data_IF_396538436753
#
_entry.id   IF_396538436753
#
_cell.length_a   1.000
_cell.length_b   1.000
_cell.length_c   1.000
_cell.angle_alpha   90.00
_cell.angle_beta   90.00
_cell.angle_gamma   90.00
#
_symmetry.space_group_name_H-M   'P 1'
#
loop_
_entity.id
_entity.type
_entity.pdbx_description
1 polymer ?
#
# COMPACT_ATOMS: atom_id res chain seq x y z
N UNK A 1 19.17 -73.14 4.08
CA UNK A 1 17.87 -73.63 5.08
C UNK A 1 17.14 -72.26 4.90
N UNK A 2 16.12 -73.03 3.94
CA UNK A 2 14.71 -72.02 3.54
C UNK A 2 13.07 -72.60 4.26
N UNK A 3 12.41 -72.62 3.50
CA UNK A 3 10.57 -73.16 4.61
C UNK A 3 10.31 -71.77 5.31
N UNK A 4 9.01 -71.61 5.38
CA UNK A 4 7.49 -71.78 4.58
C UNK A 4 6.78 -71.06 4.84
N UNK A 5 5.32 -70.47 3.83
CA UNK A 5 4.17 -70.01 4.58
C UNK A 5 3.36 -71.53 4.67
N UNK A 6 2.19 -71.49 4.52
CA UNK A 6 0.90 -70.71 4.53
C UNK A 6 -0.57 -70.70 5.30
N UNK A 7 -1.61 -69.73 5.00
CA UNK A 7 -2.58 -69.71 4.42
C UNK A 7 -3.81 -70.29 5.51
N UNK A 8 -4.51 -69.07 5.61
CA UNK A 8 -6.24 -69.51 5.74
C UNK A 8 -7.04 -68.67 6.89
N UNK A 9 -8.09 -68.26 6.94
CA UNK A 9 -9.16 -67.59 5.52
C UNK A 9 -10.33 -67.14 6.31
N UNK A 10 -11.53 -66.53 6.22
CA UNK A 10 -12.51 -66.39 6.15
C UNK A 10 -13.16 -65.08 7.28
N UNK A 11 -13.77 -64.82 7.71
CA UNK A 11 -15.35 -64.22 6.53
C UNK A 11 -15.80 -62.68 6.91
N UNK A 12 -16.97 -62.10 6.19
CA UNK A 12 -17.60 -61.20 6.58
C UNK A 12 -18.63 -61.77 6.81
N UNK A 13 -19.74 -60.60 7.86
CA UNK A 13 -21.40 -60.01 7.39
C UNK A 13 -21.46 -59.37 7.18
N UNK A 14 -22.21 -58.31 6.28
CA UNK A 14 -23.33 -57.45 5.74
C UNK A 14 -24.51 -58.00 6.54
N UNK A 15 -24.99 -56.37 6.83
CA UNK A 15 -26.46 -56.16 6.56
C UNK A 15 -27.12 -55.46 7.99
N UNK A 16 -27.89 -54.53 8.18
CA UNK A 16 -28.76 -53.77 7.32
C UNK A 16 -29.15 -52.68 8.40
N UNK A 17 -29.48 -51.66 7.53
CA UNK A 17 -30.69 -50.35 7.52
C UNK A 17 -32.15 -50.86 7.80
N UNK A 18 -32.90 -50.84 8.30
CA UNK A 18 -34.28 -49.64 7.80
C UNK A 18 -34.87 -49.04 9.07
N UNK A 19 -35.06 -47.54 8.35
CA UNK A 19 -35.96 -46.73 8.13
C UNK A 19 -36.48 -46.15 10.08
N UNK A 20 -36.78 -44.53 9.89
CA UNK A 20 -38.05 -43.59 10.18
C UNK A 20 -39.06 -43.75 11.11
N UNK A 21 -39.29 -43.39 11.59
CA UNK A 21 -40.72 -42.75 12.28
C UNK A 21 -40.36 -41.19 12.68
N UNK A 22 -41.30 -40.55 12.08
CA UNK A 22 -41.88 -39.27 12.72
C UNK A 22 -42.25 -38.94 13.96
N UNK A 23 -41.90 -38.20 14.89
CA UNK A 23 -43.25 -37.52 16.08
C UNK A 23 -43.28 -35.80 16.06
N UNK A 24 -43.57 -34.71 15.49
CA UNK A 24 -44.36 -33.57 15.76
C UNK A 24 -44.52 -33.26 17.40
N UNK A 25 -43.76 -32.62 17.90
CA UNK A 25 -44.92 -31.41 18.47
C UNK A 25 -43.97 -29.94 19.34
N UNK A 26 -44.67 -28.83 18.93
CA UNK A 26 -43.58 -28.28 19.64
C UNK A 26 -43.93 -27.26 20.63
N UNK A 27 -43.95 -25.98 21.71
CA UNK A 27 -43.04 -25.23 21.69
C UNK A 27 -43.30 -24.72 23.19
N UNK A 28 -41.75 -24.44 24.14
CA UNK A 28 -41.64 -23.88 25.21
C UNK A 28 -41.27 -22.75 24.96
N UNK A 29 -42.07 -21.14 25.78
CA UNK A 29 -42.13 -20.16 25.75
C UNK A 29 -40.80 -19.60 26.66
N UNK A 30 -40.09 -18.61 26.51
CA UNK A 30 -39.55 -17.21 27.75
C UNK A 30 -38.75 -17.32 28.09
N UNK A 31 -37.98 -16.49 28.23
CA UNK A 31 -37.31 -15.31 28.29
C UNK A 31 -36.59 -14.20 28.25
N UNK A 32 -37.07 -13.39 27.44
CA UNK A 32 -36.26 -12.15 27.15
C UNK A 32 -35.55 -11.67 28.71
N UNK A 33 -34.12 -11.79 28.81
CA UNK A 33 -33.81 -10.53 29.48
C UNK A 33 -33.28 -9.55 28.56
N UNK A 34 -33.92 -7.87 28.49
CA UNK A 34 -33.20 -6.71 27.63
C UNK A 34 -32.27 -6.43 28.43
N UNK A 35 -31.20 -5.96 27.74
CA UNK A 35 -30.13 -4.83 28.89
C UNK A 35 -30.36 -3.76 28.02
N UNK A 36 -30.38 -3.19 29.25
CA UNK A 36 -30.73 -1.71 29.04
C UNK A 36 -29.48 -0.76 28.64
N UNK A 37 -29.15 -0.24 27.69
CA UNK A 37 -28.68 1.22 27.15
C UNK A 37 -28.42 1.93 28.04
N UNK A 38 -27.27 2.65 28.33
CA UNK A 38 -27.05 3.55 29.10
C UNK A 38 -27.73 5.11 28.65
N UNK A 39 -28.26 6.22 29.22
CA UNK A 39 -28.81 7.35 29.04
C UNK A 39 -27.74 8.19 28.91
N UNK A 40 -28.16 9.03 27.47
CA UNK A 40 -26.92 10.29 27.68
C UNK A 40 -27.17 11.59 28.51
N UNK A 41 -25.87 11.75 29.29
CA UNK A 41 -25.94 13.31 30.07
C UNK A 41 -26.17 14.03 29.19
N UNK A 42 -27.12 15.08 29.96
CA UNK A 42 -27.24 16.24 29.19
C UNK A 42 -26.40 17.33 29.83
N UNK A 43 -26.12 18.47 29.29
CA UNK A 43 -25.43 19.58 29.10
C UNK A 43 -26.37 20.57 30.40
N UNK A 44 -25.56 20.81 31.15
CA UNK A 44 -26.54 22.36 32.22
C UNK A 44 -25.90 23.58 31.11
N UNK A 45 -26.87 24.35 30.93
CA UNK A 45 -26.88 25.19 30.27
C UNK A 45 -26.22 26.73 31.72
N UNK A 46 -25.37 27.57 31.21
CA UNK A 46 -25.07 28.52 32.03
C UNK A 46 -24.94 29.89 31.24
N UNK A 47 -25.85 30.72 31.47
CA UNK A 47 -26.61 32.08 30.32
C UNK A 47 -25.81 33.13 31.04
N UNK A 48 -24.99 33.73 30.38
CA UNK A 48 -24.71 35.24 30.26
C UNK A 48 -23.91 35.97 31.52
N UNK A 49 -23.28 36.67 31.37
CA UNK A 49 -23.05 38.30 31.87
C UNK A 49 -22.18 38.99 30.46
N UNK A 50 -22.26 40.43 30.35
CA UNK A 50 -21.73 41.13 29.69
C UNK A 50 -20.74 41.88 30.61
N UNK A 51 -19.71 42.75 29.76
CA UNK A 51 -19.41 43.34 30.43
C UNK A 51 -18.29 44.00 29.82
N UNK A 52 -18.63 45.13 28.48
CA UNK A 52 -17.80 46.67 28.33
C UNK A 52 -16.37 46.30 28.34
N UNK A 53 -16.03 46.65 26.52
CA UNK A 53 -15.22 47.19 26.39
C UNK A 53 -14.13 48.63 26.77
N UNK A 54 -13.00 48.72 26.73
CA UNK A 54 -12.41 50.09 25.68
C UNK A 54 -11.15 49.75 24.82
N UNK A 55 -11.32 50.55 24.15
CA UNK A 55 -10.03 50.65 22.96
C UNK A 55 -9.19 51.49 23.55
N UNK A 56 -7.83 50.91 23.35
CA UNK A 56 -6.56 52.16 23.07
C UNK A 56 -5.87 51.79 21.33
N UNK A 57 -5.63 52.17 20.42
CA UNK A 57 -4.57 52.50 19.64
C UNK A 57 -3.13 52.09 19.67
N UNK A 58 -3.18 51.41 18.80
CA UNK A 58 -1.64 51.89 17.28
C UNK A 58 -0.26 52.01 18.60
N UNK A 59 0.79 51.39 17.98
CA UNK A 59 1.03 51.48 16.11
C UNK A 59 1.84 50.65 15.25
N UNK A 60 1.38 50.26 13.99
CA UNK A 60 2.31 50.08 12.95
C UNK A 60 3.20 50.76 12.76
N UNK A 61 4.48 49.45 12.44
CA UNK A 61 5.90 50.61 12.03
C UNK A 61 5.56 50.17 10.08
N UNK A 62 5.87 51.34 9.78
CA UNK A 62 6.20 50.92 7.99
C UNK A 62 7.79 50.57 7.73
N UNK A 63 7.53 49.89 6.67
CA UNK A 63 9.02 50.09 5.15
C UNK A 63 9.16 48.85 4.78
N UNK A 64 10.35 49.25 3.61
CA UNK A 64 9.52 50.01 2.66
C UNK A 64 9.51 48.73 1.27
N UNK A 65 8.54 49.28 0.34
CA UNK A 65 8.59 48.71 -0.93
C UNK A 65 9.65 48.78 -1.49
N UNK A 66 9.72 47.74 -2.46
CA UNK A 66 10.35 47.54 -3.50
C UNK A 66 10.93 46.00 -4.27
N UNK A 67 10.40 45.57 -5.33
CA UNK A 67 10.68 46.34 -6.45
C UNK A 67 9.92 44.98 -7.93
N UNK A 68 9.15 45.55 -8.41
CA UNK A 68 9.03 44.25 -9.51
C UNK A 68 9.69 44.00 -10.41
N UNK A 69 9.96 42.95 -10.95
CA UNK A 69 11.46 42.71 -11.82
C UNK A 69 10.64 41.24 -13.12
N UNK A 70 9.99 41.92 -13.97
CA UNK A 70 9.82 42.04 -15.23
C UNK A 70 10.66 41.10 -16.05
N UNK A 71 11.13 39.99 -16.44
CA UNK A 71 11.90 39.61 -17.39
C UNK A 71 10.96 38.93 -18.72
N UNK A 72 10.76 39.38 -19.28
CA UNK A 72 10.07 38.80 -20.88
C UNK A 72 11.17 39.02 -21.89
N UNK A 73 11.92 37.53 -22.47
CA UNK A 73 12.61 37.40 -23.13
C UNK A 73 13.90 38.24 -24.35
N UNK A 74 14.16 37.65 -25.53
CA UNK A 74 14.37 36.23 -25.83
C UNK A 74 15.35 35.68 -26.22
N UNK A 75 15.30 34.09 -26.78
CA UNK A 75 15.66 33.71 -27.64
C UNK A 75 17.69 33.39 -27.52
N UNK A 76 17.86 32.17 -27.21
CA UNK A 76 18.63 31.12 -28.48
C UNK A 76 19.02 29.90 -28.53
N UNK A 77 18.28 29.57 -29.82
CA UNK A 77 18.21 28.31 -30.47
C UNK A 77 19.10 27.66 -31.21
N UNK A 78 19.41 26.54 -30.78
CA UNK A 78 19.71 24.99 -31.65
C UNK A 78 21.52 25.40 -32.12
N UNK A 79 21.82 24.62 -31.42
CA UNK A 79 22.46 22.91 -32.40
C UNK A 79 23.74 22.84 -31.17
N UNK A 80 23.67 21.54 -30.52
CA UNK A 80 25.10 20.80 -30.09
C UNK A 80 24.53 20.10 -29.15
N UNK A 81 24.12 18.70 -28.74
CA UNK A 81 24.40 17.80 -28.47
C UNK A 81 23.62 16.56 -29.29
N UNK A 82 24.12 15.87 -29.81
CA UNK A 82 24.31 14.69 -30.04
C UNK A 82 24.82 13.56 -29.89
N UNK A 83 24.71 12.53 -29.19
CA UNK A 83 24.90 11.16 -29.27
C UNK A 83 26.17 10.85 -28.42
N UNK A 84 25.94 9.82 -27.83
CA UNK A 84 26.35 8.82 -27.36
C UNK A 84 26.16 8.11 -26.29
N UNK A 85 24.70 6.99 -26.46
CA UNK A 85 24.82 5.59 -26.20
C UNK A 85 25.66 4.61 -27.05
N UNK A 86 26.77 3.87 -26.07
CA UNK A 86 26.95 2.43 -27.11
C UNK A 86 28.10 3.58 -27.85
N UNK A 87 29.76 3.26 -26.78
CA UNK A 87 30.63 2.52 -27.56
C UNK A 87 31.93 2.48 -26.43
N UNK A 88 32.71 1.79 -26.00
CA UNK A 88 33.59 1.12 -25.07
C UNK A 88 34.60 2.28 -25.39
N UNK A 89 34.68 3.18 -23.94
CA UNK A 89 35.68 4.22 -23.80
C UNK A 89 36.68 2.81 -22.76
N UNK A 90 37.88 3.00 -23.53
CA UNK A 90 39.07 1.77 -22.27
C UNK A 90 39.40 3.19 -21.85
N UNK A 91 38.80 3.57 -20.10
CA UNK A 91 39.64 3.85 -19.79
C UNK A 91 40.75 3.83 -19.65
N UNK A 92 41.66 5.58 -19.93
CA UNK A 92 42.85 5.94 -19.04
C UNK A 92 42.70 6.41 -17.72
N UNK A 93 42.95 4.83 -16.98
CA UNK A 93 43.30 5.17 -15.48
C UNK A 93 44.23 6.45 -15.30
N UNK A 94 43.54 7.61 -14.42
CA UNK A 94 44.36 8.38 -13.34
C UNK A 94 44.29 7.49 -12.73
N UNK A 95 45.70 7.30 -12.01
CA UNK A 95 45.78 6.31 -11.03
C UNK A 95 45.91 6.89 -9.86
N UNK A 96 45.23 8.15 -9.35
CA UNK A 96 45.02 8.58 -8.12
C UNK A 96 43.74 9.09 -7.28
N UNK A 97 42.65 9.12 -8.18
CA UNK A 97 41.53 9.27 -7.52
C UNK A 97 41.47 8.07 -6.54
N UNK A 98 40.95 8.60 -5.09
CA UNK A 98 40.86 6.96 -4.37
C UNK A 98 39.12 7.23 -4.77
N UNK A 99 38.57 5.94 -5.50
CA UNK A 99 37.15 5.18 -5.44
C UNK A 99 37.00 4.98 -4.19
N UNK A 100 35.76 6.33 -3.87
CA UNK A 100 35.13 5.83 -2.68
C UNK A 100 34.37 4.97 -3.19
N UNK A 101 34.70 3.99 -1.90
CA UNK A 101 33.45 2.92 -1.90
C UNK A 101 32.13 2.95 -2.43
N UNK A 102 31.43 2.45 -3.56
CA UNK A 102 30.33 2.37 -4.16
C UNK A 102 29.23 2.06 -2.67
N UNK A 103 28.21 2.88 -2.05
CA UNK A 103 27.80 2.40 -0.65
C UNK A 103 27.15 1.57 -1.19
N UNK A 104 27.23 0.06 -0.78
CA UNK A 104 26.67 -1.44 -0.76
C UNK A 104 24.99 -0.41 0.16
N UNK A 105 23.82 -0.64 -0.50
CA UNK A 105 22.66 -0.29 0.44
C UNK A 105 22.93 -1.55 1.35
N UNK A 106 22.98 -0.69 2.67
CA UNK A 106 22.61 -1.86 3.96
C UNK A 106 22.06 -3.10 4.04
N UNK A 107 22.26 -4.24 4.00
CA UNK A 107 20.93 -5.11 4.62
C UNK A 107 20.05 -4.68 5.49
N UNK A 108 18.82 -4.94 5.23
CA UNK A 108 17.75 -4.49 6.21
C UNK A 108 16.68 -5.16 6.57
N UNK A 109 15.65 -5.29 7.67
CA UNK A 109 15.02 -6.01 7.61
C UNK A 109 13.96 -5.04 8.90
N UNK A 110 12.56 -5.74 8.82
CA UNK A 110 11.51 -5.75 9.64
C UNK A 110 11.62 -6.65 11.05
N UNK A 111 11.96 -7.70 10.85
CA UNK A 111 12.29 -8.74 12.58
C UNK A 111 13.07 -7.91 13.56
N UNK A 112 14.02 -7.01 13.05
CA UNK A 112 14.98 -6.63 14.09
C UNK A 112 14.27 -5.45 14.75
N UNK A 113 12.93 -4.75 14.44
CA UNK A 113 12.06 -4.14 15.30
C UNK A 113 11.03 -4.63 16.50
N UNK A 114 10.75 -6.03 16.26
CA UNK A 114 9.79 -6.72 16.88
C UNK A 114 8.42 -6.06 17.30
N UNK A 115 7.10 -6.35 17.38
CA UNK A 115 6.08 -5.99 17.00
C UNK A 115 5.53 -5.17 18.96
N UNK A 116 6.12 -6.13 19.61
CA UNK A 116 6.35 -6.21 20.96
C UNK A 116 7.13 -4.57 21.78
N UNK A 117 8.23 -4.23 20.67
CA UNK A 117 8.97 -3.08 21.09
C UNK A 117 8.03 -1.43 20.98
N UNK A 118 6.86 -1.59 20.69
CA UNK A 118 6.19 -0.31 19.86
C UNK A 118 6.43 0.12 19.05
N UNK A 119 5.53 1.39 18.41
CA UNK A 119 6.00 2.26 17.09
C UNK A 119 6.98 2.87 17.21
N UNK A 120 8.01 3.10 18.67
CA UNK A 120 8.93 3.75 18.80
C UNK A 120 10.33 3.25 18.45
N UNK A 121 10.54 1.72 18.36
CA UNK A 121 11.75 1.03 18.43
C UNK A 121 12.55 0.54 16.74
N UNK A 122 11.71 1.44 16.03
CA UNK A 122 11.79 1.00 14.33
C UNK A 122 13.12 2.04 14.43
N UNK A 123 12.90 3.83 14.62
CA UNK A 123 14.10 4.30 14.08
C UNK A 123 15.26 4.47 14.33
N UNK A 124 15.72 2.92 14.68
CA UNK A 124 17.20 3.15 15.61
C UNK A 124 18.14 2.29 14.43
N UNK A 125 17.37 2.05 13.19
CA UNK A 125 18.31 1.35 12.05
C UNK A 125 18.42 1.52 10.59
N UNK A 126 17.23 2.31 10.08
CA UNK A 126 17.13 2.65 8.90
C UNK A 126 17.65 4.02 9.02
N UNK A 127 18.84 4.43 8.48
CA UNK A 127 19.51 6.23 7.98
C UNK A 127 19.19 6.94 7.06
N UNK A 128 19.93 7.79 6.65
CA UNK A 128 20.20 8.94 5.93
C UNK A 128 18.55 9.39 5.77
N UNK A 129 18.03 9.35 4.37
CA UNK A 129 16.50 9.88 4.52
C UNK A 129 15.65 9.15 5.10
N UNK A 130 15.82 7.54 4.99
CA UNK A 130 14.66 7.64 6.12
C UNK A 130 14.10 7.89 7.86
N UNK A 131 16.03 8.39 7.96
CA UNK A 131 15.49 8.73 9.34
C UNK A 131 15.56 10.72 9.41
N UNK A 132 15.74 11.44 8.24
CA UNK A 132 16.26 12.94 7.93
C UNK A 132 14.93 13.59 7.36
N UNK A 133 14.46 12.05 6.33
CA UNK A 133 13.55 13.20 5.37
C UNK A 133 12.47 13.63 5.98
N UNK A 134 11.97 14.50 5.04
CA UNK A 134 10.77 16.00 5.67
C UNK A 134 9.66 15.34 5.04
N UNK A 135 9.78 14.65 3.78
CA UNK A 135 8.08 14.06 3.11
C UNK A 135 8.09 12.37 2.97
N UNK A 136 8.32 11.92 4.07
CA UNK A 136 8.18 10.58 4.39
C UNK A 136 7.15 9.40 4.34
N UNK A 137 6.83 8.50 3.48
CA UNK A 137 5.96 7.84 3.79
C UNK A 137 6.09 6.67 4.31
N UNK A 138 4.80 5.54 4.51
CA UNK A 138 3.24 5.91 4.31
C UNK A 138 3.04 7.11 5.53
N UNK A 139 1.67 7.25 5.47
CA UNK A 139 1.10 8.77 6.35
C UNK A 139 -0.07 8.20 6.82
N UNK A 140 -0.87 8.69 8.21
CA UNK A 140 -2.08 8.81 8.40
C UNK A 140 -3.19 9.66 7.51
N UNK A 141 -4.37 9.16 7.26
CA UNK A 141 -5.10 9.86 6.25
C UNK A 141 -6.40 10.03 7.29
N UNK A 142 -7.29 10.69 6.55
CA UNK A 142 -8.43 11.32 7.21
C UNK A 142 -9.58 9.91 6.94
N UNK A 143 -10.12 8.95 7.67
CA UNK A 143 -11.17 8.29 7.83
C UNK A 143 -12.26 8.78 7.24
N UNK A 144 -12.74 9.73 7.60
CA UNK A 144 -14.10 10.85 6.83
C UNK A 144 -14.47 10.38 5.23
N UNK A 145 -13.06 10.27 4.80
CA UNK A 145 -13.03 9.98 3.19
C UNK A 145 -13.11 9.09 2.68
N UNK A 146 -12.64 7.41 3.25
CA UNK A 146 -13.23 6.22 3.34
C UNK A 146 -14.40 6.11 2.82
N UNK A 147 -15.05 6.96 3.88
CA UNK A 147 -16.64 6.89 3.71
C UNK A 147 -17.75 7.39 3.18
N UNK A 148 -17.58 8.87 2.88
CA UNK A 148 -18.73 9.25 1.51
C UNK A 148 -18.13 9.43 0.45
N UNK A 149 -17.84 8.35 -0.63
CA UNK A 149 -17.96 8.02 -1.58
C UNK A 149 -18.53 9.46 -2.68
N UNK A 150 -19.38 9.73 -2.30
CA UNK A 150 -20.49 11.12 -2.67
C UNK A 150 -20.27 12.45 -2.86
N UNK A 151 -19.51 12.71 -2.22
CA UNK A 151 -19.34 13.85 -1.97
C UNK A 151 -18.28 14.26 -1.26
N UNK A 152 -16.75 16.09 -2.32
CA UNK A 152 -15.54 15.81 -2.08
C UNK A 152 -15.87 16.28 -0.42
N UNK A 153 -14.99 16.15 0.49
CA UNK A 153 -15.13 16.81 1.46
C UNK A 153 -15.11 18.58 1.40
N UNK A 154 -15.36 19.78 1.42
CA UNK A 154 -15.29 21.07 1.84
C UNK A 154 -13.71 21.16 2.05
N UNK A 155 -12.88 21.53 0.97
CA UNK A 155 -12.00 22.14 0.84
C UNK A 155 -11.15 21.24 0.13
N UNK A 156 -11.44 20.24 -0.30
CA UNK A 156 -10.31 19.54 -1.25
C UNK A 156 -10.46 19.87 -2.32
N UNK A 157 -9.31 19.26 -3.03
CA UNK A 157 -9.12 19.77 -4.56
C UNK A 157 -9.20 18.93 -5.41
N UNK A 158 -10.17 18.50 -6.85
CA UNK A 158 -10.19 17.79 -7.92
C UNK A 158 -8.96 18.35 -8.71
N UNK A 159 -7.81 18.74 -8.68
CA UNK A 159 -6.91 19.21 -9.08
C UNK A 159 -6.06 18.19 -10.40
N UNK A 160 -6.13 16.81 -9.93
CA UNK A 160 -5.73 15.75 -11.34
C UNK A 160 -7.00 14.66 -11.55
N UNK A 161 -8.02 14.83 -11.06
CA UNK A 161 -8.96 14.09 -12.13
C UNK A 161 -8.94 12.72 -11.59
N UNK A 162 -10.16 11.76 -12.37
CA UNK A 162 -9.70 10.17 -12.41
C UNK A 162 -8.43 9.78 -12.83
N UNK A 163 -8.06 8.75 -12.25
CA UNK A 163 -6.91 7.80 -12.71
C UNK A 163 -7.44 6.57 -14.01
N UNK A 164 -6.97 6.91 -15.44
CA UNK A 164 -7.79 5.70 -16.16
C UNK A 164 -7.13 4.59 -16.38
N UNK A 165 -6.95 3.34 -15.80
CA UNK A 165 -6.30 2.61 -15.45
C UNK A 165 -6.57 1.79 -17.19
N UNK A 166 -5.70 0.94 -17.47
CA UNK A 166 -5.36 0.00 -18.80
C UNK A 166 -4.64 -1.05 -18.41
N UNK A 167 -5.05 -1.82 -17.46
CA UNK A 167 -4.06 -2.70 -17.59
C UNK A 167 -4.53 -3.88 -18.25
N UNK A 168 -3.83 -4.92 -18.79
CA UNK A 168 -3.88 -5.92 -20.10
C UNK A 168 -3.89 -6.99 -19.31
N UNK A 169 -3.83 -8.04 -20.05
CA UNK A 169 -4.28 -9.11 -19.32
C UNK A 169 -2.53 -9.68 -19.94
N UNK A 170 -2.07 -10.20 -18.94
CA UNK A 170 -0.74 -10.52 -18.90
C UNK A 170 -0.47 -11.86 -19.23
N UNK A 171 -0.35 -12.58 -20.04
CA UNK A 171 -0.21 -14.06 -20.11
C UNK A 171 1.41 -14.89 -19.22
N UNK A 172 2.58 -13.76 -18.84
CA UNK A 172 3.18 -14.82 -18.20
C UNK A 172 3.41 -13.37 -17.32
N UNK A 173 4.16 -13.34 -15.99
CA UNK A 173 4.58 -12.43 -15.05
C UNK A 173 6.19 -12.84 -14.15
N UNK A 174 6.33 -12.11 -13.66
CA UNK A 174 8.08 -12.44 -13.06
C UNK A 174 7.82 -12.86 -11.92
N UNK A 175 7.73 -13.45 -11.06
CA UNK A 175 7.27 -13.43 -9.46
C UNK A 175 8.68 -13.81 -8.73
N UNK A 176 9.27 -12.77 -7.76
CA UNK A 176 10.36 -12.49 -6.85
C UNK A 176 9.97 -12.65 -5.81
N UNK A 177 10.49 -13.41 -4.58
CA UNK A 177 10.72 -13.10 -3.31
C UNK A 177 11.98 -12.25 -3.54
N UNK A 178 11.65 -11.23 -2.10
CA UNK A 178 12.38 -9.79 -2.43
C UNK A 178 13.74 -10.44 -1.23
N UNK A 179 13.35 -11.33 -0.51
CA UNK A 179 13.96 -11.06 0.85
C UNK A 179 13.72 -10.47 1.55
N UNK A 180 13.11 -9.10 1.71
CA UNK A 180 12.69 -8.19 2.50
C UNK A 180 11.12 -8.72 2.85
N UNK A 181 10.47 -9.25 3.03
CA UNK A 181 9.32 -9.97 3.51
C UNK A 181 8.02 -9.80 2.85
N UNK A 182 8.44 -9.31 1.24
CA UNK A 182 7.40 -9.46 0.24
C UNK A 182 8.27 -10.05 -1.24
N UNK A 183 6.71 -10.80 -1.87
CA UNK A 183 6.68 -11.23 -3.07
C UNK A 183 6.62 -9.69 -4.08
N UNK A 184 7.28 -9.96 -5.05
CA UNK A 184 7.47 -8.82 -5.84
C UNK A 184 7.16 -9.13 -7.31
N UNK A 185 5.82 -8.84 -7.70
CA UNK A 185 5.14 -9.23 -9.18
C UNK A 185 5.96 -8.40 -10.09
N UNK A 186 6.67 -8.61 -11.20
CA UNK A 186 7.05 -7.47 -11.97
C UNK A 186 6.24 -7.95 -13.39
N UNK A 187 6.04 -6.82 -14.45
CA UNK A 187 5.71 -6.89 -15.73
C UNK A 187 6.19 -6.58 -16.96
N UNK A 188 5.89 -6.81 -18.15
CA UNK A 188 6.37 -6.21 -18.85
C UNK A 188 6.09 -5.27 -19.61
N UNK A 189 6.31 -4.89 -20.36
CA UNK A 189 5.76 -2.96 -20.43
C UNK A 189 4.40 -3.15 -21.33
N UNK A 190 3.46 -2.26 -20.70
CA UNK A 190 2.31 -2.24 -21.55
C UNK A 190 0.94 -2.18 -20.84
N UNK A 191 1.30 -2.06 -19.37
CA UNK A 191 -0.27 -1.85 -18.76
C UNK A 191 0.45 -0.41 -17.86
N UNK A 192 -0.74 0.50 -18.17
CA UNK A 192 -0.83 1.68 -18.42
C UNK A 192 -1.81 2.76 -17.21
N UNK A 193 -1.54 3.41 -16.74
CA UNK A 193 -2.26 4.22 -16.05
C UNK A 193 -2.07 6.17 -16.64
N UNK A 194 -3.35 6.39 -16.76
CA UNK A 194 -3.14 8.11 -16.97
C UNK A 194 -3.95 9.06 -15.70
N UNK A 195 -2.80 9.82 -15.43
CA UNK A 195 -4.27 10.96 -14.21
C UNK A 195 -3.14 12.03 -14.14
N UNK A 196 -4.06 13.66 -14.65
CA UNK A 196 -3.18 14.82 -14.67
C UNK A 196 -2.69 15.04 -15.56
N UNK A 197 -2.81 14.49 -17.22
CA UNK A 197 -2.09 14.42 -18.06
C UNK A 197 -0.68 13.27 -17.78
N UNK A 198 -0.19 13.11 -16.66
CA UNK A 198 0.66 11.89 -16.98
C UNK A 198 0.66 10.84 -16.90
N UNK A 199 1.20 10.04 -18.15
CA UNK A 199 1.23 8.61 -18.17
C UNK A 199 2.08 7.63 -17.91
N UNK A 200 1.69 6.55 -16.84
CA UNK A 200 2.52 5.83 -15.41
C UNK A 200 2.38 4.65 -16.14
N UNK A 201 3.27 3.57 -16.61
CA UNK A 201 4.01 2.33 -16.88
C UNK A 201 4.30 1.84 -15.50
N UNK A 202 3.55 0.51 -15.49
CA UNK A 202 2.81 -0.64 -14.24
C UNK A 202 4.39 -1.25 -14.47
N UNK A 203 5.18 -0.98 -13.31
CA UNK A 203 6.41 -2.09 -13.35
C UNK A 203 6.09 -3.42 -12.44
N UNK A 204 5.65 -2.93 -11.50
CA UNK A 204 5.28 -4.14 -10.67
C UNK A 204 4.52 -3.86 -9.63
N UNK A 205 4.02 -4.89 -8.90
CA UNK A 205 3.37 -4.66 -7.55
C UNK A 205 4.02 -5.76 -6.56
N UNK A 206 3.93 -4.85 -5.12
CA UNK A 206 3.92 -6.07 -3.62
C UNK A 206 3.17 -5.72 -2.68
N UNK A 207 3.40 -6.36 -1.56
CA UNK A 207 2.00 -5.99 -0.33
C UNK A 207 2.92 -5.90 0.89
N UNK A 208 2.01 -5.28 1.55
CA UNK A 208 2.87 -5.39 3.19
C UNK A 208 1.51 -5.64 3.85
N UNK A 209 1.96 -6.00 5.30
CA UNK A 209 0.89 -6.35 6.00
C UNK A 209 1.91 -6.26 7.76
N UNK A 210 0.36 -5.30 8.13
CA UNK A 210 -0.59 -4.61 7.89
C UNK A 210 -0.28 -3.60 6.89
N UNK A 211 -1.26 -2.66 6.30
CA UNK A 211 -1.02 -1.63 5.80
C UNK A 211 -0.55 -1.16 5.97
N UNK A 212 0.32 -0.08 5.32
CA UNK A 212 1.14 0.97 5.36
C UNK A 212 0.50 2.54 5.65
N UNK A 213 -0.21 2.41 4.78
CA UNK A 213 -1.14 3.45 5.42
C UNK A 213 -2.06 3.51 6.08
N UNK A 214 -2.44 4.47 7.47
CA UNK A 214 -4.05 4.03 8.29
C UNK A 214 -4.62 5.09 8.15
N UNK A 215 -6.07 5.13 8.21
CA UNK A 215 -7.05 6.05 8.33
C UNK A 215 -7.48 6.14 9.70
N UNK A 216 -7.13 7.56 9.50
CA UNK A 216 -7.39 7.86 11.49
C UNK A 216 -6.80 6.94 12.44
N UNK A 217 -5.12 6.49 11.99
CA UNK A 217 -5.00 5.33 12.19
C UNK A 217 -5.09 3.85 12.48
N UNK A 218 -6.24 3.96 11.82
CA UNK A 218 -6.52 2.53 11.62
C UNK A 218 -6.30 1.83 10.15
N UNK A 219 -5.11 0.41 10.62
CA UNK A 219 -4.69 -0.32 9.63
C UNK A 219 -5.60 -1.52 8.92
N UNK A 220 -6.10 -1.47 7.75
CA UNK A 220 -6.54 -2.56 7.15
C UNK A 220 -5.28 -3.68 7.04
N UNK A 221 -6.17 -5.07 7.48
CA UNK A 221 -5.02 -6.20 7.22
C UNK A 221 -3.82 -6.24 6.04
N UNK A 222 -4.31 -5.79 5.23
CA UNK A 222 -2.93 -5.64 4.28
C UNK A 222 -3.01 -4.49 2.93
N UNK A 223 -1.29 -3.97 2.25
CA UNK A 223 -2.23 -3.01 1.50
C UNK A 223 -1.12 -4.07 0.41
N UNK A 224 -1.53 -3.25 -0.77
CA UNK A 224 -0.85 -3.42 -2.02
C UNK A 224 -0.51 -2.23 -2.43
N UNK A 225 0.96 -2.47 -3.15
CA UNK A 225 1.27 -1.17 -3.93
C UNK A 225 1.49 -1.22 -5.01
N UNK A 226 0.95 -0.81 -6.01
CA UNK A 226 1.15 -0.95 -7.70
C UNK A 226 2.14 0.53 -7.73
N UNK A 227 3.59 -0.05 -8.18
CA UNK A 227 4.51 0.87 -8.65
C UNK A 227 5.12 1.14 -10.23
N UNK A 228 5.02 1.91 -10.50
CA UNK A 228 4.59 3.27 -12.38
C UNK A 228 6.18 4.02 -12.20
N UNK A 229 6.53 3.86 -13.85
CA UNK A 229 7.46 5.05 -13.89
C UNK A 229 6.79 5.92 -14.46
N UNK A 230 6.72 7.25 -14.34
CA UNK A 230 6.60 8.08 -14.86
C UNK A 230 6.99 8.21 -16.30
N UNK A 231 6.28 7.86 -17.42
CA UNK A 231 6.55 8.09 -18.74
C UNK A 231 7.01 9.59 -19.18
N UNK A 232 8.25 9.58 -20.00
CA UNK A 232 8.97 10.68 -20.31
C UNK A 232 10.05 11.35 -19.10
N UNK A 233 9.94 10.61 -17.27
CA UNK A 233 11.02 10.73 -17.01
C UNK A 233 11.83 9.73 -16.09
N UNK A 234 12.36 9.98 -14.77
CA UNK A 234 12.92 9.45 -13.77
C UNK A 234 12.37 8.84 -12.58
N UNK A 235 10.67 9.24 -12.97
CA UNK A 235 10.42 9.23 -11.15
C UNK A 235 9.37 8.05 -11.29
N UNK A 236 8.94 7.75 -10.31
CA UNK A 236 8.21 6.49 -10.12
C UNK A 236 7.09 7.32 -9.36
N UNK A 237 5.70 7.16 -9.55
CA UNK A 237 4.63 6.77 -9.21
C UNK A 237 4.02 6.14 -8.57
N UNK A 238 3.39 5.97 -7.12
CA UNK A 238 2.63 4.69 -6.46
C UNK A 238 1.10 4.63 -5.95
N UNK A 239 0.57 3.93 -6.66
CA UNK A 239 -0.96 3.53 -6.23
C UNK A 239 -1.02 2.25 -5.17
N UNK A 240 -1.54 2.97 -4.05
CA UNK A 240 -1.81 2.16 -2.95
C UNK A 240 -2.69 1.75 -2.85
N UNK A 241 -3.51 0.42 -2.86
CA UNK A 241 -4.55 -0.27 -2.16
C UNK A 241 -5.03 -0.61 -0.78
N UNK A 242 -5.60 -0.39 -0.02
CA UNK A 242 -5.90 -1.08 0.99
C UNK A 242 -6.40 -2.38 1.17
N UNK A 243 -6.19 -3.45 1.61
CA UNK A 243 -7.00 -5.06 1.23
C UNK A 243 -7.69 -5.27 2.24
N UNK A 244 -8.99 -5.09 2.19
CA UNK A 244 -9.73 -5.57 3.79
C UNK A 244 -10.40 -7.33 3.89
N UNK A 245 -10.80 -8.21 4.71
CA UNK A 245 -11.40 -9.48 5.05
C UNK A 245 -12.88 -9.21 4.44
N UNK A 246 -13.24 -10.39 4.00
CA UNK A 246 -14.43 -10.55 3.82
C UNK A 246 -14.86 -11.15 2.32
N UNK A 247 -14.28 -10.87 1.25
CA UNK A 247 -14.66 -11.79 0.34
C UNK A 247 -14.46 -13.40 0.60
N UNK A 248 -15.59 -13.84 -0.16
CA UNK A 248 -15.78 -15.08 -0.45
C UNK A 248 -15.16 -15.91 -1.13
N UNK A 249 -14.79 -15.19 -2.47
CA UNK A 249 -13.61 -16.20 -3.42
C UNK A 249 -12.22 -15.30 -3.25
N UNK A 250 -11.14 -15.90 -3.46
CA UNK A 250 -9.80 -15.30 -3.52
C UNK A 250 -10.11 -14.23 -4.23
N UNK A 251 -9.66 -13.20 -4.25
CA UNK A 251 -8.45 -11.97 -5.21
C UNK A 251 -7.45 -12.94 -6.29
N UNK A 252 -7.66 -12.83 -7.59
CA UNK A 252 -6.64 -13.71 -8.79
C UNK A 252 -5.33 -13.35 -8.57
N UNK A 253 -4.98 -11.64 -8.03
CA UNK A 253 -4.09 -11.37 -8.46
C UNK A 253 -2.96 -11.80 -6.92
N UNK A 254 -3.67 -11.42 -6.03
CA UNK A 254 -2.88 -11.97 -4.81
C UNK A 254 -2.68 -13.78 -4.74
N UNK A 255 -3.44 -14.28 -5.13
CA UNK A 255 -3.93 -15.83 -5.42
C UNK A 255 -2.06 -16.11 -6.27
N UNK A 256 -2.40 -15.37 -7.47
CA UNK A 256 -1.11 -15.97 -8.73
C UNK A 256 0.27 -15.26 -7.75
N UNK A 257 0.49 -14.31 -6.91
CA UNK A 257 1.40 -13.85 -6.03
C UNK A 257 1.74 -14.62 -5.34
N UNK A 258 1.02 -15.41 -4.47
CA UNK A 258 0.78 -16.65 -3.34
C UNK A 258 1.36 -17.71 -3.57
N UNK A 259 0.92 -18.47 -4.73
CA UNK A 259 1.31 -19.28 -5.45
C UNK A 259 2.29 -19.64 -6.47
N UNK A 260 2.78 -18.50 -7.45
CA UNK A 260 4.37 -18.42 -7.86
C UNK A 260 5.56 -17.94 -6.78
N UNK A 261 5.07 -17.46 -5.82
CA UNK A 261 6.42 -16.78 -5.15
C UNK A 261 7.24 -18.25 -4.53
N UNK A 262 8.45 -17.73 -4.86
CA UNK A 262 9.81 -18.73 -4.29
C UNK A 262 9.68 -18.18 -2.98
N UNK A 263 10.24 -19.70 -2.21
CA UNK A 263 10.49 -19.50 -0.76
C UNK A 263 11.92 -19.02 -0.73
N UNK A 264 12.67 -18.98 -1.42
CA UNK A 264 13.94 -18.52 -1.49
C UNK A 264 14.36 -17.33 -1.94
N UNK A 265 15.00 -16.42 -0.79
CA UNK A 265 15.54 -14.92 -1.12
C UNK A 265 16.01 -14.75 -2.26
N UNK A 266 15.31 -13.34 -3.17
CA UNK A 266 16.08 -13.30 -4.02
C UNK A 266 16.18 -14.27 -5.31
N UNK A 267 14.98 -15.00 -5.25
CA UNK A 267 15.09 -15.70 -6.44
C UNK A 267 13.81 -15.17 -7.09
N UNK A 268 14.02 -15.74 -8.57
CA UNK A 268 12.41 -15.32 -9.48
C UNK A 268 12.49 -16.37 -10.33
N UNK A 269 11.15 -16.60 -10.34
CA UNK A 269 10.30 -17.56 -11.30
C UNK A 269 9.02 -16.82 -12.34
N UNK A 270 8.93 -17.67 -13.70
CA UNK A 270 8.16 -17.05 -14.25
C UNK A 270 6.86 -17.80 -13.86
N UNK A 271 5.59 -17.20 -13.52
CA UNK A 271 4.33 -17.88 -13.61
C UNK A 271 3.82 -17.70 -15.19
N UNK A 272 3.40 -18.90 -15.38
CA UNK A 272 2.32 -19.33 -16.47
C UNK A 272 0.97 -18.97 -16.70
N UNK A 273 0.63 -17.61 -16.08
CA UNK A 273 -0.70 -17.41 -15.44
C UNK A 273 -1.33 -16.17 -15.83
N UNK A 274 -2.40 -16.33 -16.75
CA UNK A 274 -2.70 -15.03 -17.46
C UNK A 274 -3.39 -14.17 -16.15
N UNK A 275 -2.82 -12.83 -15.97
CA UNK A 275 -3.23 -11.78 -14.68
C UNK A 275 -3.47 -10.46 -15.25
N UNK A 276 -4.63 -10.18 -14.92
CA UNK A 276 -5.09 -8.14 -15.31
C UNK A 276 -4.69 -7.63 -13.86
N UNK A 277 -4.06 -6.98 -13.44
CA UNK A 277 -3.68 -6.25 -12.83
C UNK A 277 -4.93 -5.21 -12.18
N UNK A 278 -5.82 -5.14 -12.47
CA UNK A 278 -7.09 -4.48 -12.50
C UNK A 278 -7.56 -5.30 -11.51
N UNK A 279 -7.61 -6.28 -11.33
CA UNK A 279 -8.16 -7.40 -9.98
C UNK A 279 -7.62 -6.55 -8.56
N UNK A 280 -6.61 -5.82 -8.84
CA UNK A 280 -5.99 -5.27 -7.21
C UNK A 280 -6.79 -3.97 -7.09
N UNK A 281 -7.23 -3.33 -7.87
CA UNK A 281 -8.16 -1.85 -8.10
C UNK A 281 -9.28 -1.78 -7.56
N UNK A 282 -9.86 -1.40 -6.56
CA UNK A 282 -11.22 -1.13 -6.28
C UNK A 282 -12.15 -0.76 -7.22
N UNK A 283 -13.37 -1.36 -7.24
CA UNK A 283 -13.99 -0.95 -8.58
C UNK A 283 -14.81 0.09 -8.30
N UNK A 284 -14.77 0.59 -9.69
CA UNK A 284 -15.51 2.41 -9.91
C UNK A 284 -16.54 2.55 -9.69
N UNK A 285 -16.87 3.60 -8.74
CA UNK A 285 -18.66 4.24 -8.55
C UNK A 285 -18.59 5.24 -9.43
N UNK A 286 -19.40 5.26 -10.32
CA UNK A 286 -19.88 6.25 -11.35
C UNK A 286 -18.51 6.39 -12.21
N UNK A 287 -17.99 5.46 -12.49
CA UNK A 287 -16.37 5.57 -13.28
C UNK A 287 -15.79 6.01 -12.96
N UNK A 288 -15.49 6.58 -12.08
CA UNK A 288 -14.54 7.13 -10.79
C UNK A 288 -14.02 6.35 -9.44
N UNK A 289 -12.88 6.32 -8.95
CA UNK A 289 -11.91 5.59 -8.22
C UNK A 289 -11.32 6.40 -7.41
N UNK A 290 -12.22 6.85 -6.31
CA UNK A 290 -12.03 8.52 -5.50
C UNK A 290 -10.58 7.89 -4.71
N UNK A 291 -9.48 8.74 -5.06
CA UNK A 291 -8.28 8.35 -4.12
C UNK A 291 -7.30 9.95 -3.18
N UNK A 292 -6.38 9.71 -2.52
CA UNK A 292 -5.62 10.66 -2.04
C UNK A 292 -4.32 11.20 -2.61
N UNK A 293 -3.93 11.90 -3.08
CA UNK A 293 -2.71 11.82 -3.08
C UNK A 293 -1.70 12.74 -2.79
N UNK A 294 -0.48 12.98 -2.44
CA UNK A 294 0.19 13.58 -1.86
C UNK A 294 2.04 13.22 -2.42
N UNK A 295 2.72 14.43 -2.51
CA UNK A 295 4.45 13.73 -2.75
C UNK A 295 4.96 12.91 -1.51
N UNK A 296 5.60 11.70 -1.54
CA UNK A 296 6.21 10.96 -0.27
C UNK A 296 7.30 10.50 -0.56
N UNK A 297 7.68 9.22 0.04
CA UNK A 297 8.79 8.58 -0.35
C UNK A 297 8.43 7.06 -0.44
N UNK A 298 9.51 6.71 -1.04
CA UNK A 298 9.87 4.91 -1.00
C UNK A 298 9.60 4.42 0.68
N UNK A 299 9.08 3.47 0.53
CA UNK A 299 8.62 2.93 2.20
C UNK A 299 9.87 2.39 2.95
N UNK A 300 10.64 1.48 2.20
CA UNK A 300 11.75 1.20 2.46
C UNK A 300 12.87 1.37 1.61
N UNK A 301 14.10 1.32 2.65
CA UNK A 301 15.95 2.13 2.44
C UNK A 301 15.58 2.03 1.02
N UNK A 302 16.22 2.72 0.19
CA UNK A 302 16.72 4.11 0.92
C UNK A 302 15.68 5.35 1.49
N UNK A 303 14.40 4.94 1.55
CA UNK A 303 13.40 6.53 1.53
C UNK A 303 13.56 6.98 0.22
N UNK A 304 13.78 7.52 -0.25
CA UNK A 304 13.93 8.79 -1.74
C UNK A 304 12.43 9.08 -1.47
N UNK A 305 12.64 10.16 -1.49
CA UNK A 305 11.31 10.92 -1.70
C UNK A 305 11.15 11.89 -2.90
N UNK A 306 10.50 12.55 -3.24
CA UNK A 306 9.93 12.85 -4.58
C UNK A 306 8.86 11.76 -5.08
N UNK A 307 8.15 10.68 -4.44
CA UNK A 307 7.33 9.85 -5.24
C UNK A 307 5.91 10.42 -4.74
N UNK A 308 5.25 10.33 -6.27
CA UNK A 308 3.73 10.36 -6.23
C UNK A 308 3.04 9.41 -5.76
N UNK A 309 2.28 9.74 -4.50
CA UNK A 309 1.37 8.73 -3.82
C UNK A 309 0.13 8.96 -4.24
N UNK A 310 -0.46 7.88 -4.71
CA UNK A 310 -1.93 7.60 -5.00
C UNK A 310 -2.97 6.85 -4.33
N UNK A 311 -3.26 6.79 -3.30
CA UNK A 311 -3.81 6.19 -2.07
C UNK A 311 -5.42 5.88 -2.08
N UNK A 312 -5.58 5.12 -2.70
CA UNK A 312 -7.52 4.53 -3.24
C UNK A 312 -7.97 4.76 -1.93
N UNK A 313 -9.30 5.46 -1.74
CA UNK A 313 -10.12 6.09 -1.03
C UNK A 313 -10.78 3.72 -0.42
N UNK A 314 -11.11 3.92 -1.07
CA UNK A 314 -11.72 2.55 -1.10
C UNK A 314 -11.08 1.13 -1.27
N UNK A 315 -11.61 -0.05 -0.21
CA UNK A 315 -10.52 -1.10 -0.21
C UNK A 315 -10.69 -2.24 -1.53
N UNK A 316 -10.55 -3.21 -1.31
CA UNK A 316 -10.70 -4.29 -2.29
C UNK A 316 -10.39 -5.39 -1.12
N UNK A 317 -11.80 -6.01 -0.90
CA UNK A 317 -11.98 -7.05 -0.25
C UNK A 317 -10.97 -8.49 -0.79
N UNK A 318 -10.28 -9.37 0.18
CA UNK A 318 -9.59 -10.19 0.15
C UNK A 318 -10.16 -11.40 1.06
N UNK A 319 -10.01 -12.77 0.92
CA UNK A 319 -10.22 -13.88 1.42
C UNK A 319 -9.58 -14.16 3.05
N UNK A 320 -9.66 -14.53 4.07
CA UNK A 320 -9.13 -14.19 5.49
C UNK A 320 -7.79 -15.73 5.31
N UNK A 321 -8.20 -16.22 4.57
CA UNK A 321 -6.91 -17.08 3.43
C UNK A 321 -5.40 -17.18 3.27
N UNK A 322 -6.18 -15.44 2.38
CA UNK A 322 -5.04 -15.00 1.81
C UNK A 322 -3.83 -14.03 2.95
N UNK A 323 -4.82 -13.15 3.26
CA UNK A 323 -4.32 -12.59 4.65
C UNK A 323 -2.92 -13.38 5.24
N UNK A 324 -3.15 -14.64 6.17
CA UNK A 324 -2.77 -15.65 6.45
C UNK A 324 -1.81 -16.06 5.62
N UNK A 325 -1.97 -16.53 4.45
CA UNK A 325 -0.83 -17.22 3.56
C UNK A 325 0.12 -16.06 3.32
N UNK A 326 -0.04 -14.82 3.15
CA UNK A 326 0.58 -13.90 3.19
C UNK A 326 1.57 -13.62 4.34
N UNK A 327 0.70 -13.51 5.57
CA UNK A 327 1.47 -12.86 7.12
C UNK A 327 2.71 -14.34 7.17
N UNK A 328 1.91 -15.09 6.74
CA UNK A 328 3.01 -16.83 6.97
C UNK A 328 4.50 -16.50 5.71
N UNK A 329 3.99 -16.13 4.55
CA UNK A 329 4.83 -15.59 3.39
C UNK A 329 5.70 -14.63 4.22
N UNK A 330 5.52 -14.16 4.61
CA UNK A 330 6.58 -12.64 5.43
C UNK A 330 7.36 -13.97 6.59
N UNK A 331 6.43 -14.68 7.55
CA UNK A 331 7.52 -15.19 8.62
C UNK A 331 8.27 -16.29 8.01
N UNK A 332 8.37 -16.29 6.87
CA UNK A 332 9.28 -17.23 5.86
C UNK A 332 8.87 -19.04 6.17
N UNK A 333 7.29 -19.06 5.94
CA UNK A 333 7.02 -20.09 6.10
C UNK A 333 6.93 -20.97 7.60
N UNK A 334 7.42 -20.04 8.69
CA UNK A 334 8.02 -20.98 9.95
C UNK A 334 6.82 -19.98 10.56
N UNK A 335 6.39 -18.93 11.14
CA UNK A 335 5.54 -17.73 11.63
C UNK A 335 4.32 -16.75 10.95
N UNK A 336 3.81 -16.39 11.45
CA UNK A 336 3.04 -14.95 10.88
C UNK A 336 3.94 -13.79 11.56
N UNK A 337 5.07 -13.31 10.38
CA UNK A 337 5.35 -12.00 10.89
C UNK A 337 5.07 -10.96 9.83
N UNK A 338 5.54 -9.53 10.10
CA UNK A 338 5.09 -8.04 9.23
C UNK A 338 6.01 -7.82 8.41
N UNK A 339 5.90 -6.66 7.84
CA UNK A 339 6.36 -6.04 6.66
C UNK A 339 6.39 -4.38 6.34
N UNK A 340 5.57 -3.94 7.60
CA UNK A 340 5.22 -2.42 7.52
C UNK A 340 5.62 -1.48 8.18
N UNK A 341 6.31 -0.32 7.51
CA UNK A 341 6.89 0.30 8.23
C UNK A 341 5.96 1.56 8.62
N UNK A 342 5.96 1.92 9.85
CA UNK A 342 5.11 2.95 10.60
C UNK A 342 4.75 4.41 9.88
N UNK A 343 3.43 4.77 10.01
CA UNK A 343 3.55 6.27 9.78
C UNK A 343 4.08 6.87 9.86
N UNK A 344 3.99 8.14 8.84
CA UNK A 344 5.33 8.98 9.33
C UNK A 344 4.77 10.45 9.70
N UNK A 345 5.02 11.67 10.03
CA UNK A 345 4.27 12.81 10.40
C UNK A 345 4.13 13.34 9.18
N UNK A 346 3.25 13.98 8.33
CA UNK A 346 2.78 14.54 7.76
C UNK A 346 3.17 15.79 7.52
N UNK A 347 3.66 16.80 8.26
CA UNK A 347 4.83 17.91 8.27
C UNK A 347 4.01 19.15 7.26
N UNK A 348 4.66 19.81 6.36
CA UNK A 348 3.64 20.36 5.99
C UNK A 348 3.36 20.01 4.13
N UNK A 349 2.97 18.69 4.17
CA UNK A 349 2.67 18.33 3.29
C UNK A 349 1.05 18.88 2.88
N UNK A 350 0.43 19.40 1.79
CA UNK A 350 -0.29 19.32 0.90
C UNK A 350 -1.44 17.63 0.96
N UNK A 351 -2.09 17.21 1.26
CA UNK A 351 -2.79 16.41 1.34
C UNK A 351 -3.93 16.25 0.48
N UNK A 352 -3.98 16.10 -1.17
CA UNK A 352 -5.34 16.13 -2.10
C UNK A 352 -6.05 15.17 -2.18
N UNK A 353 -7.31 15.26 -2.31
CA UNK A 353 -8.37 14.06 -2.41
C UNK A 353 -9.33 14.33 -3.72
N UNK A 354 -9.02 13.49 -4.31
CA UNK A 354 -9.53 13.37 -5.70
C UNK A 354 -10.75 12.75 -5.66
N UNK A 355 -12.24 12.79 -6.17
CA UNK A 355 -13.38 11.91 -6.37
C UNK A 355 -13.24 11.39 -7.18
#
# INVERSE_FOLDING_TARGET
MPFTMPLRGQTVPVGAQPQKALGKSAPLLQHRRKASAPRPLTPVAASTQEGSNPSTEAPQRRGPVGSLIDMSQPGLSRRQVLQAAGAAATAVACPCCPTGPAMAAADWDYESAGFTAGYTGWLRRWSGICAAGGQQSPVDLPLALYTTPDEAPKGYTNKFGDIKFKYGVNETVDVLNTGHGTMQVNFKPGNTAVVGGSELELVQYHFHTPSEHTFDGVHTPLEVHLVHRVMGTASLAVVGVLLERGAKEPNPAVQLALDAAPRQSNVKVQAPRSLSPMALLPEPKNDHRPYFHYIGSLTTPPCSEGIDWFVMSQTVKITDKQVLDFMQFVGKGASYNFNARPPQPPNNRELEFEL
#
